data_IF_822646374325
#
_entry.id   IF_822646374325
#
_cell.length_a   1.000
_cell.length_b   1.000
_cell.length_c   1.000
_cell.angle_alpha   90.00
_cell.angle_beta   90.00
_cell.angle_gamma   90.00
#
_symmetry.space_group_name_H-M   'P 1'
#
loop_
_entity.id
_entity.type
_entity.pdbx_description
1 polymer ?
#
# COMPACT_ATOMS: atom_id res chain seq x y z
N UNK A 1 2.51 -0.57 -7.31
CA UNK A 1 1.22 -1.36 -7.70
C UNK A 1 1.92 -2.98 -7.36
N UNK A 2 1.16 -3.97 -7.61
CA UNK A 2 1.37 -5.20 -7.62
C UNK A 2 0.41 -5.87 -8.69
N UNK A 3 0.97 -6.94 -9.28
CA UNK A 3 0.76 -7.79 -10.59
C UNK A 3 1.09 -9.33 -10.18
N UNK A 4 0.34 -9.87 -10.63
CA UNK A 4 0.30 -11.54 -10.62
C UNK A 4 0.63 -11.85 -12.19
N UNK A 5 1.91 -13.00 -12.08
CA UNK A 5 2.22 -13.41 -13.52
C UNK A 5 2.72 -14.95 -13.04
N UNK A 6 2.21 -15.49 -14.37
CA UNK A 6 2.55 -17.12 -14.68
C UNK A 6 4.05 -16.90 -14.00
N UNK A 7 4.82 -17.91 -13.53
CA UNK A 7 6.26 -18.25 -13.53
C UNK A 7 7.03 -17.96 -14.74
N UNK A 8 6.48 -18.45 -15.65
CA UNK A 8 7.56 -18.27 -16.77
C UNK A 8 7.65 -16.51 -17.82
N UNK A 9 6.65 -16.24 -17.19
CA UNK A 9 6.64 -14.83 -17.43
C UNK A 9 7.26 -13.84 -16.77
N UNK A 10 7.63 -14.09 -15.60
CA UNK A 10 8.51 -13.16 -14.86
C UNK A 10 9.69 -12.45 -15.31
N UNK A 11 10.34 -13.60 -16.20
CA UNK A 11 11.82 -12.59 -16.74
C UNK A 11 11.57 -11.55 -17.52
N UNK A 12 10.24 -11.99 -18.72
CA UNK A 12 10.41 -10.81 -19.71
C UNK A 12 9.34 -9.81 -19.35
N UNK A 13 8.63 -10.29 -18.29
CA UNK A 13 8.23 -8.25 -17.43
C UNK A 13 8.88 -7.76 -17.21
N UNK A 14 9.82 -8.27 -16.27
CA UNK A 14 10.94 -7.55 -15.77
C UNK A 14 11.96 -6.80 -16.74
N UNK A 15 12.40 -7.72 -18.15
CA UNK A 15 13.12 -7.17 -18.78
C UNK A 15 12.43 -5.72 -19.37
N UNK A 16 10.70 -6.13 -19.38
CA UNK A 16 9.78 -4.81 -20.17
C UNK A 16 10.04 -3.98 -19.76
N UNK A 17 9.75 -4.28 -17.80
CA UNK A 17 9.79 -2.73 -17.10
C UNK A 17 11.31 -1.92 -17.19
N UNK A 18 12.14 -2.18 -17.13
CA UNK A 18 13.62 -2.06 -17.04
C UNK A 18 13.53 -1.23 -18.25
N UNK A 19 13.22 -1.92 -20.02
CA UNK A 19 13.42 -0.64 -21.05
C UNK A 19 12.04 0.25 -21.02
N UNK A 20 11.40 0.43 -19.68
CA UNK A 20 10.29 1.56 -19.39
C UNK A 20 11.37 2.07 -18.60
N UNK A 21 12.24 2.01 -18.08
CA UNK A 21 12.68 3.19 -16.60
C UNK A 21 11.93 2.56 -15.53
N UNK A 22 11.23 1.64 -15.50
CA UNK A 22 10.64 1.46 -14.42
C UNK A 22 10.92 0.23 -13.19
N UNK A 23 11.26 0.54 -12.18
CA UNK A 23 11.62 -0.76 -11.28
C UNK A 23 10.16 -1.32 -10.90
N UNK A 24 10.98 -2.78 -10.90
CA UNK A 24 10.03 -4.18 -10.84
C UNK A 24 11.05 -5.11 -10.34
N UNK A 25 10.55 -5.63 -9.61
CA UNK A 25 11.16 -6.63 -8.39
C UNK A 25 10.29 -7.60 -8.13
N UNK A 26 10.56 -8.93 -7.99
CA UNK A 26 9.71 -10.27 -7.55
C UNK A 26 10.02 -10.49 -6.34
N UNK A 27 8.65 -10.29 -5.41
CA UNK A 27 8.71 -9.77 -3.97
C UNK A 27 8.16 -10.90 -3.13
N UNK A 28 7.10 -12.16 -3.92
CA UNK A 28 6.58 -13.10 -3.26
C UNK A 28 6.26 -14.13 -4.32
N UNK A 29 6.17 -15.41 -3.65
CA UNK A 29 5.60 -16.36 -4.09
C UNK A 29 3.98 -16.64 -4.06
N UNK A 30 3.09 -16.93 -5.47
CA UNK A 30 1.89 -17.70 -4.60
C UNK A 30 1.80 -18.89 -4.65
N UNK A 31 1.34 -19.16 -3.31
CA UNK A 31 1.17 -20.50 -2.86
C UNK A 31 -0.58 -20.71 -2.60
N UNK A 32 -0.54 -22.09 -2.28
CA UNK A 32 -1.78 -22.96 -2.12
C UNK A 32 -2.53 -22.97 -0.49
N UNK A 33 -1.52 -22.60 -0.12
CA UNK A 33 -0.91 -23.08 1.98
C UNK A 33 -2.53 -21.38 2.55
N UNK A 34 -2.86 -21.10 1.93
CA UNK A 34 -4.38 -20.06 2.20
C UNK A 34 -3.48 -18.94 3.22
N UNK A 35 -2.69 -18.65 3.76
CA UNK A 35 -1.77 -17.92 4.38
C UNK A 35 -0.72 -16.61 3.60
N UNK A 36 -1.46 -15.32 4.28
CA UNK A 36 -0.15 -14.55 4.07
C UNK A 36 1.05 -14.73 5.08
N UNK A 37 2.14 -15.34 4.86
CA UNK A 37 3.15 -14.93 5.71
C UNK A 37 4.58 -14.14 5.00
N UNK A 38 5.12 -13.55 5.40
CA UNK A 38 5.97 -12.29 5.35
C UNK A 38 7.02 -12.80 6.09
N UNK A 39 8.42 -12.95 6.02
CA UNK A 39 9.71 -12.90 6.77
C UNK A 39 10.58 -11.73 6.51
N UNK A 40 11.38 -11.99 7.57
CA UNK A 40 12.24 -9.91 7.59
C UNK A 40 13.52 -11.29 8.30
N UNK A 41 14.64 -10.95 7.75
CA UNK A 41 15.82 -11.42 7.99
C UNK A 41 16.06 -13.16 8.25
N UNK A 42 14.88 -14.02 7.77
CA UNK A 42 14.91 -15.02 7.92
C UNK A 42 14.03 -15.39 9.32
N UNK A 43 13.19 -14.78 9.71
CA UNK A 43 12.22 -14.41 10.99
C UNK A 43 10.76 -14.33 10.21
N UNK A 44 10.04 -14.75 10.78
CA UNK A 44 8.73 -14.51 10.59
C UNK A 44 7.89 -14.15 11.26
N UNK A 45 7.61 -12.57 10.31
CA UNK A 45 6.90 -11.23 11.13
C UNK A 45 5.63 -11.58 10.70
N UNK A 46 4.89 -12.10 9.92
CA UNK A 46 3.50 -12.07 9.24
C UNK A 46 3.53 -13.58 9.55
N UNK A 47 2.20 -13.94 9.95
CA UNK A 47 1.30 -15.61 9.46
C UNK A 47 -0.11 -15.02 10.02
N UNK A 48 -0.78 -14.99 8.67
CA UNK A 48 -2.30 -14.76 8.87
C UNK A 48 -3.07 -15.13 7.75
N UNK A 49 -4.00 -16.21 8.22
CA UNK A 49 -4.87 -16.96 7.52
C UNK A 49 -5.43 -16.08 6.80
N UNK A 50 -5.73 -16.69 4.73
CA UNK A 50 -6.56 -15.50 4.32
C UNK A 50 -7.91 -15.66 4.81
N UNK A 51 -8.49 -16.62 5.18
CA UNK A 51 -9.77 -16.50 5.57
C UNK A 51 -10.38 -15.55 6.73
N UNK A 52 -9.45 -15.16 7.47
CA UNK A 52 -9.24 -14.11 8.43
C UNK A 52 -9.17 -12.79 7.82
N UNK A 53 -8.62 -12.45 6.31
CA UNK A 53 -8.44 -11.28 6.04
C UNK A 53 -9.61 -10.99 5.08
N UNK A 54 -10.39 -12.18 4.74
CA UNK A 54 -11.52 -12.16 3.69
C UNK A 54 -12.40 -11.49 4.77
N UNK A 55 -12.41 -11.32 5.92
CA UNK A 55 -13.73 -11.07 6.99
C UNK A 55 -14.13 -9.92 6.88
N UNK A 56 -13.43 -8.40 5.71
CA UNK A 56 -13.67 -7.86 5.73
C UNK A 56 -13.52 -6.68 6.81
N UNK A 57 -13.27 -7.01 7.87
CA UNK A 57 -13.29 -6.28 9.36
C UNK A 57 -14.32 -6.34 10.24
N UNK A 58 -14.52 -5.84 11.22
CA UNK A 58 -15.71 -5.17 11.76
C UNK A 58 -16.09 -4.19 11.16
N UNK A 59 -17.29 -3.59 11.06
CA UNK A 59 -18.18 -2.48 11.02
C UNK A 59 -17.35 -1.55 12.25
N UNK A 60 -16.79 -0.56 11.39
CA UNK A 60 -16.18 0.90 12.77
C UNK A 60 -16.92 1.74 12.82
N UNK A 61 -17.91 2.00 13.82
CA UNK A 61 -18.39 3.49 14.03
C UNK A 61 -18.25 4.47 15.04
N UNK A 62 -17.46 5.92 14.32
CA UNK A 62 -17.28 6.33 15.10
C UNK A 62 -18.34 7.42 15.50
N UNK A 63 -18.39 8.26 16.58
CA UNK A 63 -19.21 9.61 16.59
C UNK A 63 -18.42 10.55 16.59
N UNK A 64 -18.43 11.72 15.55
CA UNK A 64 -17.87 13.33 15.81
C UNK A 64 -18.88 13.93 16.32
N UNK A 65 -18.24 15.44 17.21
CA UNK A 65 -19.67 16.33 17.82
C UNK A 65 -18.25 17.39 16.33
N UNK A 66 -19.48 17.84 15.71
CA UNK A 66 -18.85 19.04 15.04
C UNK A 66 -19.33 20.23 15.89
N UNK A 67 -17.98 20.99 16.22
CA UNK A 67 -17.67 22.60 16.74
C UNK A 67 -18.00 23.48 15.83
N UNK A 68 -19.21 24.81 16.47
CA UNK A 68 -19.26 25.89 15.37
C UNK A 68 -17.71 26.34 14.50
N UNK A 69 -18.06 26.53 13.19
CA UNK A 69 -16.95 26.63 12.21
C UNK A 69 -16.39 28.29 13.20
N UNK A 70 -15.18 28.49 13.84
CA UNK A 70 -14.89 29.58 14.03
C UNK A 70 -14.36 30.53 12.74
N UNK A 71 -14.92 31.66 12.74
CA UNK A 71 -14.90 32.18 11.43
C UNK A 71 -12.90 32.78 11.33
N UNK A 72 -12.34 32.16 10.69
CA UNK A 72 -11.00 32.40 10.22
C UNK A 72 -11.22 34.17 10.06
N UNK A 73 -10.55 34.80 10.90
CA UNK A 73 -10.54 36.38 11.30
C UNK A 73 -9.20 36.81 10.89
N UNK A 74 -8.21 35.87 10.31
CA UNK A 74 -6.67 36.05 9.74
C UNK A 74 -6.37 35.14 8.13
N UNK A 75 -6.53 35.78 7.44
CA UNK A 75 -5.88 35.36 5.94
C UNK A 75 -4.56 34.40 7.09
N UNK A 76 -4.58 33.09 6.26
CA UNK A 76 -3.38 32.13 6.49
C UNK A 76 -2.25 33.12 6.07
N UNK A 77 -1.23 33.17 6.29
CA UNK A 77 0.16 34.08 5.80
C UNK A 77 0.42 33.26 4.41
N UNK A 78 -0.09 33.57 3.41
CA UNK A 78 0.50 32.99 2.16
C UNK A 78 2.05 33.65 1.96
N UNK A 79 3.14 33.36 1.91
CA UNK A 79 4.04 33.34 1.85
C UNK A 79 4.34 33.03 0.76
N UNK A 80 4.30 33.58 -0.68
CA UNK A 80 4.51 33.69 -2.23
C UNK A 80 5.98 33.46 -2.09
N UNK A 81 6.85 33.22 -1.91
CA UNK A 81 8.00 33.37 -1.60
C UNK A 81 8.12 33.60 -3.97
N UNK A 82 8.15 34.41 -4.15
CA UNK A 82 8.66 34.92 -5.67
C UNK A 82 10.67 34.80 -5.48
N UNK A 83 10.90 33.75 -5.40
CA UNK A 83 12.40 33.93 -5.71
C UNK A 83 12.44 34.06 -7.00
N UNK A 84 12.82 35.45 -7.29
CA UNK A 84 14.06 36.07 -8.78
C UNK A 84 15.09 35.82 -8.50
#
# INVERSE_FOLDING_TARGET
MAVVLEPKDVPAFLAAARRENLEAVQVADVTDSGRLIMEWRGQRVVDIARDFLDTNGVTQSASAKVARARRCEEPLPVRLRADG
#
